data_IF_862770215370
#
_entry.id   IF_862770215370
#
_cell.length_a   1.000
_cell.length_b   1.000
_cell.length_c   1.000
_cell.angle_alpha   90.00
_cell.angle_beta   90.00
_cell.angle_gamma   90.00
#
_symmetry.space_group_name_H-M   'P 1'
#
loop_
_entity.id
_entity.type
_entity.pdbx_description
1 polymer ?
#
# COMPACT_ATOMS: atom_id res chain seq x y z
N UNK A 1 45.90 6.96 -43.05
CA UNK A 1 45.95 6.25 -42.25
C UNK A 1 45.06 5.42 -41.51
N UNK A 2 43.58 5.70 -41.73
CA UNK A 2 42.93 4.43 -41.34
C UNK A 2 42.57 3.44 -42.39
N UNK A 3 42.79 3.11 -43.66
CA UNK A 3 42.66 2.38 -45.03
C UNK A 3 43.37 1.10 -44.42
N UNK A 4 44.89 1.31 -44.15
CA UNK A 4 45.35 0.28 -43.75
C UNK A 4 45.31 -0.65 -42.33
N UNK A 5 44.36 0.57 -41.22
CA UNK A 5 44.35 -0.39 -40.40
C UNK A 5 42.93 -0.81 -40.26
N UNK A 6 42.19 -0.92 -41.32
CA UNK A 6 40.58 -1.85 -41.73
C UNK A 6 41.14 -2.84 -42.43
N UNK A 7 42.36 -2.95 -43.36
CA UNK A 7 42.74 -4.01 -43.93
C UNK A 7 43.25 -5.25 -42.94
N UNK A 8 43.86 -4.67 -41.90
CA UNK A 8 44.59 -5.41 -40.87
C UNK A 8 43.59 -6.17 -39.73
N UNK A 9 42.41 -5.51 -39.55
CA UNK A 9 41.41 -5.99 -38.62
C UNK A 9 40.45 -6.92 -40.11
N UNK A 10 40.44 -6.54 -41.02
CA UNK A 10 39.51 -7.57 -41.92
C UNK A 10 40.57 -8.94 -41.85
N UNK A 11 42.16 -8.87 -42.36
CA UNK A 11 42.93 -9.90 -42.28
C UNK A 11 42.72 -10.90 -40.72
N UNK A 12 42.67 -10.15 -39.84
CA UNK A 12 43.18 -10.43 -38.08
C UNK A 12 41.22 -11.08 -37.87
N UNK A 13 40.29 -10.77 -39.12
CA UNK A 13 38.58 -10.98 -38.06
C UNK A 13 38.63 -12.06 -37.76
N UNK A 14 39.16 -13.61 -37.57
CA UNK A 14 38.94 -14.85 -37.12
C UNK A 14 39.87 -14.73 -35.24
N UNK A 15 40.38 -13.96 -35.15
CA UNK A 15 41.47 -13.95 -34.16
C UNK A 15 40.79 -12.94 -33.10
N UNK A 16 40.24 -11.14 -34.02
CA UNK A 16 39.50 -10.32 -33.74
C UNK A 16 37.71 -11.00 -33.34
N UNK A 17 37.21 -11.76 -33.87
CA UNK A 17 35.79 -12.34 -33.66
C UNK A 17 35.80 -12.45 -32.16
N UNK A 18 36.61 -13.58 -31.75
CA UNK A 18 36.45 -13.40 -30.14
C UNK A 18 36.58 -12.14 -29.05
N UNK A 19 37.13 -11.13 -29.35
CA UNK A 19 37.48 -10.06 -29.14
C UNK A 19 36.03 -9.17 -28.85
N UNK A 20 35.60 -9.19 -30.01
CA UNK A 20 34.26 -8.60 -30.51
C UNK A 20 32.96 -9.70 -29.60
N UNK A 21 33.16 -10.55 -29.61
CA UNK A 21 32.46 -11.63 -28.79
C UNK A 21 32.24 -10.96 -27.32
N UNK A 22 33.47 -11.16 -26.51
CA UNK A 22 33.95 -10.56 -25.45
C UNK A 22 33.21 -9.26 -25.14
N UNK A 23 33.69 -8.50 -25.74
CA UNK A 23 33.03 -6.78 -25.81
C UNK A 23 31.65 -7.15 -25.63
N UNK A 24 30.74 -7.29 -26.84
CA UNK A 24 29.75 -7.46 -26.71
C UNK A 24 29.02 -8.42 -25.48
N UNK A 25 29.30 -9.31 -24.98
CA UNK A 25 28.74 -10.00 -23.68
C UNK A 25 29.00 -8.83 -22.84
N UNK A 26 30.34 -7.87 -22.43
CA UNK A 26 30.32 -7.29 -21.58
C UNK A 26 29.44 -5.93 -21.67
N UNK A 27 29.09 -5.71 -22.72
CA UNK A 27 28.61 -4.36 -22.93
C UNK A 27 26.83 -4.82 -22.78
N UNK A 28 26.83 -5.90 -23.14
CA UNK A 28 25.12 -6.90 -22.76
C UNK A 28 25.08 -6.80 -21.40
N UNK A 29 25.74 -7.19 -20.51
CA UNK A 29 25.93 -7.01 -18.82
C UNK A 29 25.86 -5.60 -18.40
N UNK A 30 26.49 -5.06 -18.74
CA UNK A 30 26.59 -3.60 -18.68
C UNK A 30 25.64 -2.76 -19.11
N UNK A 31 24.95 -2.71 -19.53
CA UNK A 31 23.52 -2.28 -20.35
C UNK A 31 22.61 -3.44 -19.08
N UNK A 32 22.54 -4.28 -19.05
CA UNK A 32 21.37 -4.96 -18.38
C UNK A 32 21.75 -3.81 -16.68
N UNK A 33 22.95 -3.96 -16.34
CA UNK A 33 22.88 -3.39 -14.51
C UNK A 33 22.52 -2.24 -14.42
N UNK A 34 22.99 -1.29 -15.80
CA UNK A 34 22.55 0.55 -15.85
C UNK A 34 21.16 0.41 -15.89
N UNK A 35 20.85 -0.70 -16.69
CA UNK A 35 18.93 -0.68 -16.83
C UNK A 35 18.38 -0.85 -15.68
N UNK A 36 18.58 -2.27 -14.69
CA UNK A 36 18.14 -2.55 -13.57
C UNK A 36 18.22 -1.32 -12.36
N UNK A 37 19.62 -1.04 -12.11
CA UNK A 37 19.99 0.20 -11.05
C UNK A 37 19.20 1.52 -11.66
N UNK A 38 18.46 1.94 -13.14
CA UNK A 38 17.86 2.80 -13.78
C UNK A 38 16.22 2.78 -12.97
N UNK A 39 15.91 1.68 -13.55
CA UNK A 39 14.46 0.72 -12.89
C UNK A 39 14.34 1.53 -11.42
N UNK A 40 15.16 0.64 -10.92
CA UNK A 40 15.09 0.50 -9.62
C UNK A 40 15.14 1.65 -8.77
N UNK A 41 16.01 2.38 -9.63
CA UNK A 41 16.12 4.30 -8.66
C UNK A 41 15.11 4.99 -8.96
N UNK A 42 14.25 5.00 -10.46
CA UNK A 42 13.06 5.47 -10.49
C UNK A 42 11.90 4.81 -9.85
N UNK A 43 11.62 3.70 -9.16
CA UNK A 43 10.74 3.41 -8.78
C UNK A 43 10.82 3.75 -7.10
N UNK A 44 12.24 3.79 -6.88
CA UNK A 44 12.56 4.33 -5.26
C UNK A 44 12.54 5.38 -4.90
N UNK A 45 12.32 6.41 -6.21
CA UNK A 45 11.78 7.66 -6.01
C UNK A 45 10.34 7.91 -5.88
N UNK A 46 9.54 7.90 -6.55
CA UNK A 46 8.37 7.60 -5.95
C UNK A 46 7.59 8.14 -5.19
N UNK A 47 7.07 8.51 -5.20
CA UNK A 47 5.71 9.25 -4.08
C UNK A 47 5.42 7.97 -3.03
N UNK A 48 5.37 8.06 -1.76
CA UNK A 48 4.69 6.92 -1.28
C UNK A 48 3.59 7.10 -1.08
N UNK A 49 2.96 8.71 -0.99
CA UNK A 49 1.90 8.53 -0.75
C UNK A 49 1.16 9.40 0.93
N UNK A 50 2.11 9.55 1.70
CA UNK A 50 1.94 9.23 3.15
C UNK A 50 3.60 9.54 3.62
N UNK A 51 3.35 10.26 4.84
CA UNK A 51 4.28 10.60 5.94
C UNK A 51 4.54 10.09 6.99
N UNK A 52 5.60 9.48 7.64
CA UNK A 52 6.00 8.87 8.44
C UNK A 52 7.05 9.80 9.57
N UNK A 53 7.28 11.05 9.02
CA UNK A 53 8.02 12.04 10.16
C UNK A 53 7.50 11.76 11.56
N UNK A 54 7.74 11.58 12.21
CA UNK A 54 7.64 11.55 13.70
C UNK A 54 6.38 11.02 14.18
N UNK A 55 6.26 9.59 13.27
CA UNK A 55 5.16 8.59 13.86
C UNK A 55 6.26 7.64 14.91
N UNK A 56 5.08 7.10 15.51
CA UNK A 56 5.67 6.24 16.44
C UNK A 56 4.66 5.31 16.20
N UNK A 57 5.28 3.74 16.36
CA UNK A 57 4.48 2.51 16.79
C UNK A 57 4.01 1.61 17.66
N UNK A 58 3.32 1.82 18.50
CA UNK A 58 3.09 1.07 19.79
C UNK A 58 2.29 -0.12 19.27
N UNK A 59 3.07 -1.60 19.41
CA UNK A 59 2.21 -2.96 19.71
C UNK A 59 2.29 -2.99 20.71
N UNK A 60 0.75 -3.63 20.83
CA UNK A 60 0.57 -4.88 22.00
C UNK A 60 -0.28 -6.07 22.18
N UNK A 61 0.34 -6.84 22.74
CA UNK A 61 0.34 -8.19 22.61
C UNK A 61 0.03 -8.72 24.05
N UNK A 62 -1.18 -9.98 23.90
CA UNK A 62 -1.65 -10.00 25.13
C UNK A 62 -0.42 -10.89 26.32
N UNK A 63 -0.77 -10.51 27.10
CA UNK A 63 0.06 -11.36 27.89
C UNK A 63 0.30 -12.78 28.23
N UNK A 64 1.19 -13.72 28.19
CA UNK A 64 1.54 -15.07 28.12
C UNK A 64 1.13 -15.30 29.88
N UNK A 65 0.48 -16.71 29.93
CA UNK A 65 0.43 -17.29 31.14
C UNK A 65 2.03 -17.21 31.82
N UNK A 66 2.83 -16.60 31.45
CA UNK A 66 4.07 -16.85 32.55
C UNK A 66 4.55 -15.78 32.39
N UNK A 67 3.93 -14.84 32.67
CA UNK A 67 4.38 -12.90 32.82
C UNK A 67 3.66 -12.97 34.37
N UNK A 68 4.41 -11.92 35.03
CA UNK A 68 3.75 -12.27 36.34
C UNK A 68 2.18 -11.10 36.56
N UNK A 69 2.01 -10.14 36.23
CA UNK A 69 0.77 -9.98 35.46
C UNK A 69 -0.38 -10.41 34.80
N UNK A 70 -0.17 -11.71 34.45
CA UNK A 70 -0.78 -12.52 33.72
C UNK A 70 -2.47 -12.73 34.80
N UNK A 71 -3.46 -12.32 34.23
CA UNK A 71 -4.69 -12.54 34.18
C UNK A 71 -5.89 -13.42 33.81
N UNK A 72 -5.88 -14.59 34.67
CA UNK A 72 -6.32 -16.14 33.81
C UNK A 72 -7.74 -15.69 33.80
N UNK A 73 -8.44 -15.74 32.97
CA UNK A 73 -10.02 -15.40 32.58
C UNK A 73 -10.38 -14.02 31.54
N UNK A 74 -9.32 -13.17 31.23
CA UNK A 74 -9.70 -11.98 30.66
C UNK A 74 -10.22 -12.42 29.72
N UNK A 75 -10.98 -11.81 29.07
CA UNK A 75 -11.89 -12.13 27.98
C UNK A 75 -11.26 -10.73 26.79
N UNK A 76 -11.74 -10.81 25.44
CA UNK A 76 -10.90 -10.33 24.28
C UNK A 76 -11.83 -8.72 24.70
N UNK A 77 -12.90 -8.86 25.03
CA UNK A 77 -13.91 -7.85 25.58
C UNK A 77 -13.42 -6.42 26.49
N UNK A 78 -12.45 -7.15 26.95
CA UNK A 78 -11.81 -6.52 28.20
C UNK A 78 -10.09 -5.82 27.33
N UNK A 79 -9.94 -6.32 26.86
CA UNK A 79 -8.43 -6.55 26.03
C UNK A 79 -8.42 -4.73 25.11
N UNK A 80 -10.02 -4.96 24.71
CA UNK A 80 -10.67 -4.36 23.79
C UNK A 80 -10.88 -2.54 24.04
N UNK A 81 -11.11 -3.08 25.20
CA UNK A 81 -11.58 -1.67 26.38
C UNK A 81 -10.04 -1.06 26.94
N UNK A 82 -9.46 -1.84 27.33
CA UNK A 82 -8.11 -1.14 27.53
C UNK A 82 -7.48 -0.45 26.13
N UNK A 83 -7.27 -0.96 25.02
CA UNK A 83 -6.53 -0.51 24.01
C UNK A 83 -7.12 0.48 24.10
N UNK A 84 -8.70 0.99 23.89
CA UNK A 84 -9.42 2.36 23.35
C UNK A 84 -9.11 3.26 24.55
N UNK A 85 -8.78 3.22 25.73
CA UNK A 85 -8.75 3.61 27.25
C UNK A 85 -7.25 4.14 26.90
N UNK A 86 -6.28 3.28 26.57
CA UNK A 86 -5.04 3.49 26.06
C UNK A 86 -4.94 4.64 25.18
N UNK A 87 -5.86 4.53 24.18
CA UNK A 87 -5.64 5.28 22.98
C UNK A 87 -6.01 6.93 23.14
N UNK A 88 -7.50 6.47 23.68
CA UNK A 88 -7.78 8.16 24.71
C UNK A 88 -7.08 8.84 25.33
N UNK A 89 -6.20 8.14 26.66
CA UNK A 89 -5.37 8.96 27.11
C UNK A 89 -4.14 9.22 26.19
N UNK A 90 -3.58 8.79 25.61
CA UNK A 90 -2.63 8.80 24.37
C UNK A 90 -3.08 10.35 23.18
N UNK A 91 -4.17 9.99 23.26
CA UNK A 91 -4.61 11.61 22.21
C UNK A 91 -4.97 12.37 22.90
N UNK A 92 -5.16 12.71 24.22
CA UNK A 92 -5.24 13.70 25.10
C UNK A 92 -4.06 14.04 25.59
N UNK A 93 -2.84 13.60 25.38
CA UNK A 93 -1.59 14.60 25.47
C UNK A 93 -1.62 15.77 25.02
N UNK A 94 -0.70 16.59 24.97
CA UNK A 94 -0.26 17.92 24.32
C UNK A 94 0.78 17.63 23.56
N UNK A 95 1.80 17.00 23.87
CA UNK A 95 2.94 16.29 22.56
C UNK A 95 2.72 15.16 21.83
N UNK A 96 0.79 14.78 21.53
CA UNK A 96 0.81 14.05 20.46
C UNK A 96 -0.48 14.40 19.58
N UNK A 97 -0.08 14.49 18.03
CA UNK A 97 -0.84 15.49 17.81
C UNK A 97 -2.38 14.58 17.08
N UNK A 98 -1.95 13.21 16.52
CA UNK A 98 -2.95 12.47 16.74
C UNK A 98 -2.47 10.84 16.87
N UNK A 99 -4.04 10.24 16.95
CA UNK A 99 -3.37 8.53 17.38
C UNK A 99 -4.61 7.68 16.62
N UNK A 100 -4.06 6.70 16.34
CA UNK A 100 -5.16 5.63 15.18
C UNK A 100 -4.70 4.24 15.34
N UNK A 101 -5.81 3.51 15.78
CA UNK A 101 -5.82 2.06 15.80
C UNK A 101 -5.91 1.38 14.33
N UNK A 102 -4.68 0.69 14.12
CA UNK A 102 -5.10 -0.19 12.06
C UNK A 102 -4.49 -1.77 12.49
N UNK A 103 -5.43 -2.58 12.24
CA UNK A 103 -4.37 -3.72 12.21
C UNK A 103 -3.87 -4.42 10.92
N UNK A 104 -2.63 -4.55 11.13
CA UNK A 104 -1.49 -4.82 10.09
C UNK A 104 -1.34 -3.57 8.96
N UNK A 105 -1.92 -2.49 9.57
CA UNK A 105 -1.91 -1.80 8.44
C UNK A 105 -1.01 -0.84 8.59
N UNK A 106 0.38 -0.82 9.14
CA UNK A 106 1.57 0.01 9.28
C UNK A 106 2.01 0.08 8.23
N UNK A 107 2.66 1.11 7.18
CA UNK A 107 3.60 1.59 6.20
C UNK A 107 4.35 0.74 6.34
N UNK A 108 5.44 -0.26 5.41
CA UNK A 108 6.30 -0.72 5.26
C UNK A 108 6.54 -2.27 6.19
N UNK A 109 4.90 -2.53 6.25
CA UNK A 109 4.63 -4.00 7.20
C UNK A 109 5.11 -5.00 5.70
N UNK A 110 4.84 -6.24 5.79
CA UNK A 110 5.33 -7.06 4.67
C UNK A 110 3.59 -7.92 4.67
N UNK A 111 3.10 -7.50 6.10
CA UNK A 111 1.88 -7.94 5.91
C UNK A 111 0.76 -7.12 4.94
N UNK A 112 0.00 -8.35 4.00
CA UNK A 112 -0.88 -7.97 2.98
C UNK A 112 -1.94 -8.64 2.96
N UNK A 113 -3.17 -8.33 3.51
CA UNK A 113 -4.39 -8.83 3.73
C UNK A 113 -4.69 -8.09 2.52
N UNK A 114 -5.52 -8.63 1.48
CA UNK A 114 -6.20 -8.25 0.02
C UNK A 114 -7.80 -8.45 0.54
N UNK A 115 -7.90 -7.36 -0.19
CA UNK A 115 -9.40 -7.14 -0.30
C UNK A 115 -10.29 -7.25 -1.93
N UNK A 116 -11.06 -8.19 -2.66
CA UNK A 116 -11.42 -8.26 -3.35
C UNK A 116 -12.86 -7.72 -3.52
N UNK A 117 -13.37 -6.91 -4.78
CA UNK A 117 -14.53 -6.60 -4.98
C UNK A 117 -14.54 -6.20 -6.53
N UNK A 118 -16.20 -5.80 -6.67
CA UNK A 118 -16.24 -6.11 -8.29
C UNK A 118 -16.49 -4.01 -7.93
N UNK A 119 -16.28 -3.69 -9.15
CA UNK A 119 -16.43 -2.50 -9.79
C UNK A 119 -16.98 -2.67 -11.33
N UNK A 120 -18.02 -3.05 -11.15
CA UNK A 120 -18.82 -2.66 -12.49
C UNK A 120 -18.75 -4.43 -12.58
N UNK A 121 -18.28 -4.99 -13.67
CA UNK A 121 -17.77 -6.22 -14.40
C UNK A 121 -16.57 -6.81 -13.70
N UNK A 122 -15.44 -6.03 -13.55
CA UNK A 122 -13.99 -6.46 -13.16
C UNK A 122 -14.07 -6.27 -11.73
N UNK A 123 -13.10 -7.65 -11.49
CA UNK A 123 -12.93 -7.68 -10.11
C UNK A 123 -11.65 -7.27 -10.02
N UNK A 124 -11.87 -6.57 -9.05
CA UNK A 124 -10.48 -5.37 -8.31
C UNK A 124 -10.00 -6.40 -7.18
N UNK A 125 -8.92 -6.22 -7.14
CA UNK A 125 -8.10 -6.46 -5.99
C UNK A 125 -6.99 -5.53 -5.47
N UNK A 126 -7.29 -5.25 -3.99
CA UNK A 126 -5.99 -4.01 -3.65
C UNK A 126 -5.70 -4.85 -2.71
N UNK A 127 -4.94 -3.93 -1.73
CA UNK A 127 -4.32 -4.12 0.03
C UNK A 127 -5.98 -3.59 0.19
N UNK A 128 -5.77 -4.38 1.86
CA UNK A 128 -7.16 -3.85 2.59
C UNK A 128 -6.18 -3.47 3.58
N UNK A 129 -6.70 -2.44 4.52
CA UNK A 129 -6.35 -1.66 5.28
C UNK A 129 -7.36 -1.22 6.14
N UNK A 130 -7.32 -2.06 7.46
CA UNK A 130 -8.56 -1.50 8.87
C UNK A 130 -7.71 -0.68 9.36
N UNK A 131 -8.37 0.27 9.32
CA UNK A 131 -8.00 1.63 10.36
C UNK A 131 -9.26 2.11 10.63
N UNK A 132 -8.74 3.44 11.73
CA UNK A 132 -9.53 4.13 12.30
C UNK A 132 -9.48 5.75 11.58
N UNK A 133 -10.49 6.23 11.79
CA UNK A 133 -10.26 7.41 10.82
C UNK A 133 -9.12 8.35 10.88
N UNK A 134 -8.48 8.58 11.83
CA UNK A 134 -7.30 8.83 12.73
C UNK A 134 -5.92 8.53 12.02
N UNK A 135 -6.13 7.44 11.18
CA UNK A 135 -4.65 6.92 10.41
C UNK A 135 -4.16 7.68 9.15
N UNK A 136 -5.48 8.62 8.68
CA UNK A 136 -5.39 9.69 7.53
C UNK A 136 -4.42 10.63 8.13
N UNK A 137 -5.32 11.20 9.57
CA UNK A 137 -4.04 12.19 9.74
C UNK A 137 -2.75 11.66 10.23
N UNK A 138 -2.57 10.90 11.37
CA UNK A 138 -1.04 9.86 11.57
C UNK A 138 -0.20 9.89 10.23
N UNK A 139 -0.68 9.61 9.83
CA UNK A 139 0.50 9.57 8.26
C UNK A 139 0.27 10.37 7.00
N UNK A 140 -0.79 11.50 7.25
CA UNK A 140 -0.88 13.06 6.59
C UNK A 140 -1.01 12.49 5.44
N UNK A 141 -2.05 11.90 5.01
CA UNK A 141 -2.78 11.24 3.50
C UNK A 141 -3.51 12.57 2.83
N UNK A 142 -3.40 12.93 1.95
CA UNK A 142 -4.13 13.69 0.91
C UNK A 142 -4.78 13.10 -0.07
N UNK A 143 -6.54 13.75 0.28
CA UNK A 143 -6.98 13.44 -0.32
C UNK A 143 -6.82 14.40 -2.21
N UNK A 144 -7.42 13.14 -3.41
CA UNK A 144 -7.34 13.69 -4.48
C UNK A 144 -7.64 14.87 -5.06
N UNK A 145 -8.81 15.76 -4.49
CA UNK A 145 -9.01 17.32 -4.39
C UNK A 145 -8.07 18.21 -3.82
N UNK A 146 -7.25 17.76 -3.56
CA UNK A 146 -6.01 18.45 -2.41
C UNK A 146 -6.69 19.29 -1.42
N UNK A 147 -7.82 18.55 -1.04
CA UNK A 147 -8.03 18.42 0.61
C UNK A 147 -7.25 17.42 1.23
N UNK A 148 -7.48 18.11 2.78
CA UNK A 148 -6.25 17.51 3.64
C UNK A 148 -6.80 16.01 4.20
N UNK A 149 -6.02 15.44 5.00
CA UNK A 149 -6.35 14.00 6.16
C UNK A 149 -7.88 13.90 6.48
N UNK A 150 -8.30 15.02 7.23
CA UNK A 150 -9.61 15.49 7.62
C UNK A 150 -10.69 14.90 7.15
N UNK A 151 -10.46 15.41 5.63
CA UNK A 151 -11.94 15.23 4.70
C UNK A 151 -11.68 13.63 4.03
N UNK A 152 -10.30 12.74 4.22
CA UNK A 152 -10.49 11.21 4.15
C UNK A 152 -11.01 10.67 5.64
N UNK A 153 -10.85 11.20 6.64
CA UNK A 153 -11.17 10.76 7.92
C UNK A 153 -13.00 10.61 7.86
N UNK A 154 -13.03 11.78 7.53
CA UNK A 154 -14.90 12.27 7.78
C UNK A 154 -15.86 11.21 6.44
N UNK A 155 -14.79 11.14 5.24
CA UNK A 155 -15.46 10.05 4.45
C UNK A 155 -15.43 8.79 4.60
N UNK A 156 -14.33 7.95 5.79
CA UNK A 156 -14.24 6.98 6.35
C UNK A 156 -15.43 6.47 7.11
N UNK A 157 -16.88 5.61 6.75
CA UNK A 157 -17.57 5.37 7.44
C UNK A 157 -18.24 3.85 7.65
N UNK A 158 -19.10 3.29 8.37
CA UNK A 158 -18.97 1.79 7.97
C UNK A 158 -19.64 1.03 6.75
N UNK A 159 -20.26 2.58 5.86
CA UNK A 159 -20.93 2.07 4.53
C UNK A 159 -19.74 2.82 3.39
N UNK A 160 -19.16 3.32 3.75
CA UNK A 160 -18.06 4.39 2.99
C UNK A 160 -16.94 3.61 3.65
N UNK A 161 -16.67 3.48 1.67
CA UNK A 161 -14.68 3.06 1.84
C UNK A 161 -14.02 4.32 1.59
N UNK A 162 -12.79 4.29 1.84
CA UNK A 162 -11.62 5.09 0.87
C UNK A 162 -11.00 3.98 0.06
N UNK A 163 -10.40 5.11 -1.08
CA UNK A 163 -10.03 4.25 -2.21
C UNK A 163 -8.53 4.74 -2.58
N UNK A 164 -7.15 4.01 -2.94
CA UNK A 164 -6.12 4.90 -3.27
C UNK A 164 -6.25 5.04 -4.83
N UNK A 165 -6.34 6.25 -5.19
CA UNK A 165 -6.74 6.61 -6.89
C UNK A 165 -5.73 5.45 -8.11
N UNK A 166 -4.76 5.44 -7.17
CA UNK A 166 -3.58 4.80 -8.62
C UNK A 166 -4.10 2.82 -8.70
N UNK A 167 -5.25 2.87 -7.87
CA UNK A 167 -6.10 1.28 -8.17
C UNK A 167 -6.08 1.43 -9.66
N UNK A 168 -7.00 2.60 -10.52
CA UNK A 168 -6.87 2.97 -12.28
C UNK A 168 -5.70 2.60 -12.77
N UNK A 169 -4.45 2.24 -12.43
CA UNK A 169 -3.32 2.39 -13.05
C UNK A 169 -2.66 0.98 -13.00
N UNK A 170 -3.61 0.15 -12.09
CA UNK A 170 -3.65 -1.06 -12.51
C UNK A 170 -4.30 -1.93 -13.01
N UNK A 171 -5.75 -1.21 -13.45
CA UNK A 171 -6.57 -1.89 -14.36
C UNK A 171 -6.56 -1.03 -15.39
N UNK A 172 -5.87 -0.91 -15.99
CA UNK A 172 -5.66 0.27 -17.18
C UNK A 172 -6.64 0.13 -18.18
N UNK A 173 -7.01 -1.54 -18.44
CA UNK A 173 -8.16 -1.55 -19.32
C UNK A 173 -9.47 -1.47 -18.95
N UNK A 174 -9.93 -1.33 -17.38
CA UNK A 174 -10.96 -0.94 -17.18
C UNK A 174 -12.14 0.48 -17.64
N UNK A 175 -13.16 -0.07 -17.84
CA UNK A 175 -14.17 1.47 -18.39
C UNK A 175 -14.47 2.69 -17.23
N UNK A 176 -13.33 2.55 -16.36
CA UNK A 176 -13.31 3.82 -15.27
C UNK A 176 -11.98 4.62 -14.75
N UNK A 177 -12.02 5.57 -14.83
CA UNK A 177 -10.69 6.27 -14.58
C UNK A 177 -10.65 7.48 -13.34
N UNK A 178 -9.71 7.11 -12.21
CA UNK A 178 -9.90 8.39 -11.81
C UNK A 178 -11.15 8.82 -10.83
N UNK A 179 -11.47 9.97 -11.01
CA UNK A 179 -12.65 11.00 -10.16
C UNK A 179 -14.03 9.95 -10.61
N UNK A 180 -13.92 9.06 -11.31
CA UNK A 180 -15.16 8.69 -11.86
C UNK A 180 -15.12 7.41 -10.95
N UNK A 181 -14.62 6.89 -9.91
CA UNK A 181 -14.74 5.99 -9.06
C UNK A 181 -15.72 6.68 -8.10
N UNK A 182 -15.40 7.71 -7.83
CA UNK A 182 -16.50 8.77 -6.24
C UNK A 182 -17.56 8.03 -6.52
N UNK A 183 -18.56 7.77 -5.32
CA UNK A 183 -19.56 7.06 -5.50
C UNK A 183 -20.19 6.09 -5.45
N UNK A 184 -19.31 5.31 -6.58
CA UNK A 184 -19.47 4.17 -6.70
C UNK A 184 -20.24 3.41 -5.58
N UNK A 185 -21.39 2.06 -5.58
CA UNK A 185 -21.17 1.39 -4.98
C UNK A 185 -20.72 0.03 -5.54
N UNK A 186 -19.77 -0.38 -3.92
CA UNK A 186 -19.23 -1.91 -4.33
C UNK A 186 -20.04 -2.80 -3.44
N UNK A 187 -20.52 -3.80 -4.44
CA UNK A 187 -20.67 -5.13 -3.45
C UNK A 187 -19.41 -5.52 -2.71
N UNK A 188 -19.72 -5.89 -1.15
CA UNK A 188 -18.38 -6.97 -0.66
C UNK A 188 -18.42 -8.27 -1.12
N UNK A 189 -19.81 -8.66 -1.85
CA UNK A 189 -19.88 -10.18 -2.23
C UNK A 189 -20.17 -10.49 -3.29
N UNK A 190 -19.93 -10.93 -4.18
CA UNK A 190 -20.85 -11.59 -5.34
C UNK A 190 -21.75 -12.09 -5.72
N UNK A 191 -21.78 -13.03 -4.68
CA UNK A 191 -23.46 -13.97 -4.62
C UNK A 191 -24.54 -13.94 -4.20
N UNK A 192 -24.18 -12.65 -2.89
CA UNK A 192 -25.69 -12.39 -2.06
C UNK A 192 -26.31 -11.14 -2.35
N UNK A 193 -27.41 -11.58 -2.96
CA UNK A 193 -28.11 -10.35 -3.23
C UNK A 193 -29.13 -9.08 -2.32
N UNK A 194 -28.13 -9.45 -0.97
CA UNK A 194 -28.31 -8.93 0.41
C UNK A 194 -26.81 -8.42 0.55
N UNK A 195 -25.71 -8.45 -0.33
CA UNK A 195 -24.76 -8.18 -0.09
C UNK A 195 -24.47 -6.44 0.61
N UNK A 196 -23.85 -6.44 1.57
CA UNK A 196 -23.35 -5.09 2.19
C UNK A 196 -22.69 -4.50 0.95
N UNK A 197 -23.52 -3.49 0.93
CA UNK A 197 -23.00 -2.62 -0.31
C UNK A 197 -21.82 -0.94 0.63
N UNK A 198 -20.62 -1.12 0.28
CA UNK A 198 -20.06 0.09 0.46
C UNK A 198 -20.10 1.20 -0.51
N UNK A 199 -19.59 2.33 -0.11
CA UNK A 199 -19.33 3.36 -1.53
C UNK A 199 -18.16 3.64 -1.65
N UNK A 200 -17.65 4.13 -2.45
CA UNK A 200 -16.19 5.02 -2.61
C UNK A 200 -16.69 6.18 -2.29
N UNK A 201 -16.13 6.54 -1.04
CA UNK A 201 -16.83 7.98 -0.58
C UNK A 201 -15.60 9.12 -0.50
N UNK A 202 -14.06 8.65 -0.67
CA UNK A 202 -13.07 9.41 -0.88
C UNK A 202 -12.09 8.66 -1.48
N UNK A 203 -11.16 9.45 -2.65
CA UNK A 203 -10.02 8.65 -3.10
C UNK A 203 -8.83 9.87 -2.56
N UNK A 204 -7.70 8.70 -1.78
CA UNK A 204 -6.58 9.74 -1.66
C UNK A 204 -5.81 9.46 -2.93
N UNK A 205 -4.92 10.26 -2.77
CA UNK A 205 -3.80 10.20 -3.98
C UNK A 205 -3.23 9.41 -4.07
N UNK A 206 -1.98 9.21 -4.91
CA UNK A 206 -1.27 7.61 -5.06
C UNK A 206 -0.76 7.02 -4.25
N UNK A 207 -0.74 6.02 -3.43
CA UNK A 207 -0.31 5.30 -2.15
C UNK A 207 0.69 4.16 -2.56
N UNK A 208 1.85 4.13 -2.57
CA UNK A 208 2.40 2.80 -2.30
C UNK A 208 3.38 2.30 -0.73
N UNK A 209 2.79 1.32 -0.84
CA UNK A 209 3.62 0.44 1.16
C UNK A 209 4.50 -0.08 0.75
N UNK A 210 5.31 0.20 -0.35
CA UNK A 210 6.99 -0.44 -0.42
C UNK A 210 7.51 0.41 -1.67
N UNK A 211 8.45 0.64 -1.23
CA UNK A 211 10.11 1.09 -2.57
C UNK A 211 9.69 0.99 -3.67
N UNK A 212 9.98 -0.49 -3.40
CA UNK A 212 10.12 -1.75 -4.73
C UNK A 212 8.76 -2.10 -5.37
N UNK A 213 7.34 -1.71 -4.92
CA UNK A 213 6.52 -2.38 -5.98
C UNK A 213 6.34 -1.24 -7.77
N UNK A 214 6.34 -1.57 -8.30
CA UNK A 214 6.31 -1.21 -9.55
C UNK A 214 4.55 -0.78 -9.53
N UNK A 215 4.17 0.00 -10.78
CA UNK A 215 2.95 0.38 -10.92
C UNK A 215 2.00 -1.21 -11.45
N UNK A 216 2.93 -1.88 -12.09
CA UNK A 216 2.44 -2.90 -12.95
C UNK A 216 2.37 -4.25 -12.35
N UNK A 217 2.84 -3.56 -10.97
CA UNK A 217 2.48 -4.91 -10.36
C UNK A 217 1.58 -5.62 -9.33
N UNK A 218 0.63 -6.63 -10.30
CA UNK A 218 -0.53 -7.08 -9.98
C UNK A 218 -0.47 -7.88 -8.84
N UNK A 219 -1.01 -7.31 -7.72
CA UNK A 219 -1.37 -7.13 -6.47
C UNK A 219 -1.46 -6.54 -5.63
N UNK A 220 -1.66 -6.62 -4.36
CA UNK A 220 -1.63 -6.75 -3.37
C UNK A 220 -1.06 -5.44 -2.59
N UNK A 221 -0.31 -4.55 -3.21
CA UNK A 221 0.79 -3.36 -2.84
C UNK A 221 1.31 -1.92 -3.29
N UNK A 222 -0.11 -2.02 -4.73
CA UNK A 222 0.49 -1.00 -4.99
C UNK A 222 -0.93 -0.11 -4.50
N UNK A 223 -2.12 -0.34 -4.73
CA UNK A 223 -3.21 0.43 -4.28
C UNK A 223 -3.92 -0.15 -3.26
N UNK A 224 -4.58 0.93 -2.33
CA UNK A 224 -5.31 0.23 -0.75
C UNK A 224 -6.77 0.86 -0.80
N UNK A 225 -7.09 0.12 -0.52
CA UNK A 225 -8.87 0.00 0.22
C UNK A 225 -8.91 0.42 1.97
N UNK A 226 -9.55 1.21 2.43
CA UNK A 226 -9.25 1.57 3.31
C UNK A 226 -11.24 1.42 3.58
N UNK A 227 -10.84 0.95 5.11
CA UNK A 227 -12.26 0.00 5.76
C UNK A 227 -12.15 0.81 7.24
N UNK A 228 -13.42 0.90 7.29
CA UNK A 228 -13.74 0.98 8.95
C UNK A 228 -13.60 -0.26 9.88
N UNK A 229 -12.88 0.26 11.21
CA UNK A 229 -12.59 -0.82 11.74
C UNK A 229 -13.91 -1.24 13.11
N UNK A 230 -14.73 -1.14 12.94
CA UNK A 230 -16.11 -2.05 13.65
C UNK A 230 -15.47 -3.47 13.71
N UNK A 231 -14.69 -4.25 12.67
CA UNK A 231 -13.87 -4.96 13.21
C UNK A 231 -13.34 -5.47 14.23
N UNK A 232 -12.83 -4.13 14.99
CA UNK A 232 -11.83 -4.09 16.30
C UNK A 232 -12.94 -4.41 17.07
N UNK A 233 -14.19 -3.99 17.15
CA UNK A 233 -14.91 -4.28 18.14
C UNK A 233 -15.79 -5.77 17.70
N UNK A 234 -15.85 -6.52 16.47
CA UNK A 234 -16.22 -7.56 16.48
C UNK A 234 -15.11 -9.05 16.70
N UNK A 235 -14.01 -8.05 16.47
CA UNK A 235 -13.03 -9.33 17.30
C UNK A 235 -13.29 -9.31 18.55
N UNK A 236 -14.08 -8.59 19.60
CA UNK A 236 -14.06 -9.20 20.98
C UNK A 236 -15.73 -9.83 20.97
N UNK A 237 -15.90 -10.17 20.15
CA UNK A 237 -17.43 -10.95 19.83
C UNK A 237 -17.07 -12.68 19.38
N UNK A 238 -15.84 -12.72 18.97
CA UNK A 238 -15.82 -14.29 18.70
C UNK A 238 -14.56 -15.36 19.73
#
# INVERSE_FOLDING_TARGET
>A
MNRNLLKQIWNERRSNAFLWMELFVVFVILWYIVDVVYVTLSIYNLPMGFDIENTYVLRFERMTSKAAAYQPGRTMKEDVADLHEIVNRLAHRPDVEAVSLSQNCIPYNDGANSFSFYLDTVPVRSLKRWITPEYFNVFRYRNIDGSGSESLAEALTPSGMVLSVNIADVYQDAPWHGKELLGRRVPVWRNEPEAEHLSIAALTEPVRYDHFTAPDDYGSRYAAVYLTDEALESLGET
#
